data_IF_294513678312
#
_entry.id   IF_294513678312
#
_cell.length_a   1.000
_cell.length_b   1.000
_cell.length_c   1.000
_cell.angle_alpha   90.00
_cell.angle_beta   90.00
_cell.angle_gamma   90.00
#
_symmetry.space_group_name_H-M   'P 1'
#
loop_
_entity.id
_entity.type
_entity.pdbx_description
1 polymer ?
#
# COMPACT_ATOMS: atom_id res chain seq x y z
N UNK A 1 24.02 29.25 16.51
CA UNK A 1 24.03 28.78 15.29
C UNK A 1 22.36 27.76 15.59
N UNK A 2 21.85 28.70 14.33
CA UNK A 2 20.41 27.40 14.18
C UNK A 2 20.07 26.56 13.53
N UNK A 3 20.41 25.62 13.76
CA UNK A 3 19.98 24.21 12.97
C UNK A 3 18.58 24.96 12.09
N UNK A 4 19.00 24.97 10.64
CA UNK A 4 18.34 25.57 9.45
C UNK A 4 17.59 24.34 9.52
N UNK A 5 16.03 24.47 9.60
CA UNK A 5 14.87 23.81 9.50
C UNK A 5 15.13 23.24 7.79
N UNK A 6 14.94 22.00 7.65
CA UNK A 6 14.45 21.47 5.87
C UNK A 6 13.07 21.43 6.32
N UNK A 7 11.98 22.15 5.34
CA UNK A 7 11.16 21.38 5.54
C UNK A 7 10.99 19.58 3.95
N UNK A 8 10.70 19.01 4.73
CA UNK A 8 10.61 17.64 4.31
C UNK A 8 9.18 18.22 2.99
N UNK A 9 10.26 17.87 1.72
CA UNK A 9 9.07 17.85 0.46
C UNK A 9 8.45 16.77 0.80
N UNK A 10 6.90 16.79 1.20
CA UNK A 10 5.91 16.13 1.44
C UNK A 10 5.27 15.89 -0.63
N UNK A 11 6.14 14.43 -0.44
CA UNK A 11 5.99 14.12 -1.98
C UNK A 11 4.64 13.83 -2.09
N UNK A 12 3.53 14.23 -2.42
CA UNK A 12 2.04 13.52 -2.77
C UNK A 12 2.49 12.66 -4.12
N UNK A 13 2.51 11.27 -3.89
CA UNK A 13 2.06 10.17 -4.62
C UNK A 13 0.97 10.03 -5.52
N UNK A 14 0.63 11.33 -6.48
CA UNK A 14 -0.42 11.76 -7.67
C UNK A 14 0.35 11.51 -8.58
N UNK A 15 -0.44 10.78 -9.75
CA UNK A 15 -0.14 11.08 -11.24
C UNK A 15 0.55 9.61 -11.84
N UNK A 16 -0.07 8.28 -11.70
CA UNK A 16 -0.10 7.82 -12.81
C UNK A 16 -1.71 6.90 -13.51
N UNK A 17 -1.75 7.94 -14.82
CA UNK A 17 -2.93 7.65 -15.64
C UNK A 17 -2.57 6.05 -16.45
N UNK A 18 -3.07 5.19 -16.19
CA UNK A 18 -2.90 3.77 -16.90
C UNK A 18 -3.54 3.60 -18.42
N UNK A 19 -3.23 4.25 -19.29
CA UNK A 19 -3.67 3.64 -20.70
C UNK A 19 -3.21 2.52 -21.05
N UNK A 20 -3.62 1.94 -21.13
CA UNK A 20 -2.94 -0.15 -22.02
C UNK A 20 -4.18 -0.83 -20.84
N UNK A 21 -4.96 -0.94 -22.06
CA UNK A 21 -5.64 -2.70 -22.08
C UNK A 21 -5.09 -3.41 -23.10
N UNK A 22 -4.53 -4.30 -22.19
CA UNK A 22 -4.09 -6.05 -23.11
C UNK A 22 -4.52 -6.94 -22.27
N UNK A 23 -5.01 -7.67 -22.47
CA UNK A 23 -5.75 -8.52 -22.09
C UNK A 23 -4.44 -10.01 -21.76
N UNK A 24 -4.59 -10.41 -20.42
CA UNK A 24 -3.81 -11.39 -20.33
C UNK A 24 -3.45 -11.66 -18.92
N UNK A 25 -3.54 -11.11 -17.70
CA UNK A 25 -3.52 -11.17 -16.40
C UNK A 25 -4.04 -10.34 -15.71
N UNK A 26 -4.75 -10.13 -14.74
CA UNK A 26 -6.21 -9.58 -14.74
C UNK A 26 -5.21 -8.42 -13.65
N UNK A 27 -4.78 -7.60 -13.31
CA UNK A 27 -4.17 -7.03 -12.83
C UNK A 27 -5.46 -6.15 -11.72
N UNK A 28 -5.63 -6.57 -10.60
CA UNK A 28 -7.05 -6.22 -10.08
C UNK A 28 -6.15 -4.87 -8.87
N UNK A 29 -7.47 -4.07 -8.80
CA UNK A 29 -7.41 -2.60 -8.62
C UNK A 29 -8.38 -2.14 -7.33
N UNK A 30 -8.57 -1.55 -6.56
CA UNK A 30 -9.34 -1.06 -6.00
C UNK A 30 -9.30 0.31 -5.15
N UNK A 31 -9.71 0.89 -4.76
CA UNK A 31 -9.83 2.39 -4.04
C UNK A 31 -10.93 2.37 -2.65
N UNK A 32 -10.23 2.26 -2.01
CA UNK A 32 -11.13 1.94 -0.55
C UNK A 32 -10.49 4.03 0.05
N UNK A 33 -11.74 4.62 0.82
CA UNK A 33 -11.72 5.71 1.56
C UNK A 33 -11.74 5.22 3.09
N UNK A 34 -10.74 5.91 3.66
CA UNK A 34 -10.20 5.93 4.73
C UNK A 34 -10.91 6.81 5.49
N UNK A 35 -11.13 6.51 7.05
CA UNK A 35 -11.49 7.70 8.07
C UNK A 35 -10.54 8.97 7.71
N UNK A 36 -11.39 10.04 7.77
CA UNK A 36 -10.42 11.43 7.86
C UNK A 36 -9.70 12.29 6.52
N UNK A 37 -10.77 11.11 5.31
CA UNK A 37 -10.65 11.99 4.03
C UNK A 37 -9.63 11.85 3.25
N UNK A 38 -8.56 10.48 3.52
CA UNK A 38 -7.92 9.79 2.37
C UNK A 38 -8.27 9.03 1.50
N UNK A 39 -7.39 9.06 1.02
CA UNK A 39 -7.77 7.61 -0.24
C UNK A 39 -6.84 6.34 -0.25
N UNK A 40 -6.95 5.63 -0.45
CA UNK A 40 -6.13 4.46 -0.59
C UNK A 40 -6.10 3.53 -2.16
N UNK A 41 -5.49 3.43 -2.54
CA UNK A 41 -5.53 2.76 -4.10
C UNK A 41 -4.55 1.61 -4.14
N UNK A 42 -5.32 0.22 -3.74
CA UNK A 42 -4.36 -0.76 -3.92
C UNK A 42 -4.23 -1.61 -5.52
N UNK A 43 -3.16 -1.26 -6.09
CA UNK A 43 -3.25 -2.13 -7.45
C UNK A 43 -2.50 -3.76 -6.88
N UNK A 44 -2.99 -5.08 -7.23
CA UNK A 44 -1.99 -5.95 -6.87
C UNK A 44 -2.58 -7.04 -8.05
N UNK A 45 -1.77 -7.91 -8.60
CA UNK A 45 -1.59 -9.10 -9.49
C UNK A 45 -1.72 -10.54 -8.11
N UNK A 46 -2.54 -11.11 -8.61
CA UNK A 46 -2.83 -12.57 -8.07
C UNK A 46 -2.51 -13.26 -8.90
N UNK A 47 -1.67 -13.83 -9.20
CA UNK A 47 -1.87 -15.67 -9.91
C UNK A 47 -1.46 -16.50 -8.16
N UNK A 48 -2.62 -18.01 -8.83
CA UNK A 48 -2.79 -18.91 -7.77
C UNK A 48 -3.00 -18.82 -6.35
N UNK A 49 -3.90 -18.21 -6.60
CA UNK A 49 -4.56 -17.39 -4.88
C UNK A 49 -2.88 -17.05 -4.13
N UNK A 50 -2.22 -16.37 -5.12
CA UNK A 50 -0.58 -15.78 -4.32
C UNK A 50 -0.45 -14.29 -5.05
N UNK A 51 -0.18 -13.51 -3.77
CA UNK A 51 0.18 -12.27 -4.49
C UNK A 51 1.42 -12.05 -5.83
N UNK A 52 1.48 -11.99 -6.72
CA UNK A 52 2.73 -11.88 -7.26
C UNK A 52 3.26 -10.54 -7.48
N UNK A 53 2.49 -9.42 -7.47
CA UNK A 53 2.96 -7.96 -7.54
C UNK A 53 1.73 -7.10 -6.50
N UNK A 54 2.08 -5.93 -5.66
CA UNK A 54 1.52 -5.27 -4.99
C UNK A 54 1.93 -4.27 -5.09
N UNK A 55 1.32 -2.91 -5.75
CA UNK A 55 1.13 -1.48 -5.41
C UNK A 55 0.08 -1.30 -5.14
N UNK A 56 0.83 -0.31 -3.06
CA UNK A 56 0.27 0.69 -2.86
C UNK A 56 -0.08 2.26 -2.79
N UNK A 57 -1.03 2.89 -3.49
CA UNK A 57 -1.22 4.17 -4.05
C UNK A 57 -2.09 4.80 -3.08
N UNK A 58 -1.83 5.75 -2.55
CA UNK A 58 -2.68 6.94 -1.88
C UNK A 58 -2.37 8.45 -1.52
N UNK A 59 -3.50 8.87 -0.56
CA UNK A 59 -3.15 10.05 0.02
C UNK A 59 -2.77 9.92 1.24
N UNK A 60 -1.77 8.77 1.51
CA UNK A 60 -1.40 8.37 2.97
C UNK A 60 -0.04 9.00 2.98
N UNK A 61 0.35 9.45 3.80
CA UNK A 61 2.26 9.57 4.16
C UNK A 61 3.03 8.22 5.02
N UNK A 62 3.95 7.78 4.73
CA UNK A 62 5.27 6.61 5.40
C UNK A 62 6.29 7.39 5.50
N UNK A 63 6.84 7.24 6.26
CA UNK A 63 8.21 8.25 6.93
C UNK A 63 9.11 6.57 7.53
N UNK A 64 10.25 6.09 6.76
CA UNK A 64 10.86 6.85 5.83
C UNK A 64 9.93 5.88 4.64
N UNK A 65 9.94 6.45 3.64
CA UNK A 65 9.10 6.00 2.60
C UNK A 65 9.60 4.56 1.94
N UNK A 66 10.55 4.30 2.04
CA UNK A 66 11.69 3.34 1.89
C UNK A 66 10.81 2.01 2.18
N UNK A 67 9.97 2.18 3.28
CA UNK A 67 9.21 1.51 4.25
C UNK A 67 8.09 0.49 3.14
N UNK A 68 7.60 1.39 2.40
CA UNK A 68 6.80 1.26 1.35
C UNK A 68 7.10 -0.35 0.64
N UNK A 69 8.11 -0.25 -0.32
CA UNK A 69 8.79 -0.74 -0.81
C UNK A 69 9.11 -2.01 0.31
N UNK A 70 9.28 -2.30 1.18
CA UNK A 70 9.55 -3.26 2.38
C UNK A 70 8.08 -3.71 2.84
N UNK A 71 7.20 -3.18 2.77
CA UNK A 71 6.01 -3.92 2.66
C UNK A 71 5.40 -4.68 1.66
N UNK A 72 5.50 -3.96 0.43
CA UNK A 72 5.39 -4.58 -0.80
C UNK A 72 5.95 -5.86 -0.72
N UNK A 73 7.27 -5.94 -0.59
CA UNK A 73 8.29 -7.15 -0.94
C UNK A 73 7.45 -7.73 -0.04
N UNK A 74 7.12 -7.74 1.18
CA UNK A 74 6.75 -8.78 2.56
C UNK A 74 5.22 -9.04 2.36
N UNK A 75 4.62 -8.76 1.11
CA UNK A 75 3.05 -9.22 1.06
C UNK A 75 3.70 -10.11 -0.33
N UNK A 76 4.04 -9.66 -0.81
CA UNK A 76 5.01 -10.78 -2.16
C UNK A 76 4.68 -12.22 -1.42
N UNK A 77 3.85 -13.04 -2.64
CA UNK A 77 4.03 -14.49 -2.46
C UNK A 77 3.00 -15.04 -1.03
N UNK A 78 2.93 -13.77 -0.50
CA UNK A 78 1.68 -14.02 0.69
C UNK A 78 0.26 -14.50 0.32
N UNK A 79 -0.04 -15.28 1.08
CA UNK A 79 -1.68 -15.47 1.28
C UNK A 79 -2.50 -14.31 1.24
N UNK A 80 -3.76 -13.94 0.55
CA UNK A 80 -4.46 -12.56 0.71
C UNK A 80 -5.82 -13.00 1.62
N UNK A 81 -5.14 -12.93 3.05
CA UNK A 81 -5.86 -13.20 4.32
C UNK A 81 -5.73 -11.73 4.90
N UNK A 82 -6.87 -11.24 5.96
CA UNK A 82 -6.61 -10.17 6.36
C UNK A 82 -5.51 -9.90 7.63
N UNK A 83 -5.33 -11.41 8.60
CA UNK A 83 -4.83 -11.06 9.94
C UNK A 83 -3.61 -11.11 9.18
N UNK A 84 -3.34 -12.32 7.64
CA UNK A 84 -1.57 -12.22 7.92
C UNK A 84 -1.33 -11.26 7.00
N UNK A 85 -2.14 -10.16 6.43
CA UNK A 85 -1.65 -9.01 5.45
C UNK A 85 -1.45 -7.88 6.72
N UNK A 86 -2.23 -8.37 7.53
CA UNK A 86 -2.16 -6.62 8.71
C UNK A 86 -0.41 -6.98 9.95
N UNK A 87 -0.73 -8.21 9.86
CA UNK A 87 0.59 -8.75 10.61
C UNK A 87 1.92 -8.42 9.97
N UNK A 88 1.92 -8.85 8.61
CA UNK A 88 3.28 -8.45 8.06
C UNK A 88 3.53 -7.18 7.74
N UNK A 89 2.17 -6.16 7.24
CA UNK A 89 2.47 -4.26 7.33
C UNK A 89 2.43 -4.41 8.66
N UNK A 90 2.38 -4.34 9.84
CA UNK A 90 3.02 -3.96 11.12
C UNK A 90 4.67 -4.53 11.01
N UNK A 91 4.66 -5.83 11.41
CA UNK A 91 6.22 -6.16 11.04
C UNK A 91 6.75 -5.33 10.39
N UNK A 92 6.87 -5.33 9.26
CA UNK A 92 7.52 -4.38 7.89
C UNK A 92 7.37 -2.46 8.79
N UNK A 93 6.60 -2.14 9.01
CA UNK A 93 6.37 -0.68 9.95
C UNK A 93 7.36 -0.92 11.55
N UNK A 94 7.49 -2.34 11.92
CA UNK A 94 8.08 -2.04 13.15
C UNK A 94 9.49 -1.93 12.94
N UNK A 95 9.54 -3.16 12.02
CA UNK A 95 10.97 -3.50 11.42
C UNK A 95 11.53 -2.13 11.40
N UNK A 96 11.19 -1.16 10.69
CA UNK A 96 11.94 -0.02 9.42
C UNK A 96 11.35 1.31 10.30
N UNK A 97 11.50 0.93 12.24
CA UNK A 97 10.66 2.14 12.22
C UNK A 97 10.17 3.42 12.20
N UNK A 98 9.05 2.55 10.80
CA UNK A 98 7.99 3.48 9.80
C UNK A 98 6.78 3.71 10.75
N UNK A 99 6.69 5.24 10.64
CA UNK A 99 5.22 6.07 10.77
C UNK A 99 4.48 6.04 9.74
N UNK A 100 3.15 5.33 9.54
CA UNK A 100 2.47 5.72 8.84
C UNK A 100 1.41 6.51 9.24
N UNK A 101 0.92 7.48 8.66
CA UNK A 101 0.10 8.79 8.86
C UNK A 101 -1.16 8.93 7.91
N UNK A 102 -2.18 8.49 8.28
CA UNK A 102 -3.66 8.87 7.38
C UNK A 102 -4.09 7.59 7.21
N UNK A 103 -3.91 6.42 7.40
CA UNK A 103 -4.05 5.48 6.96
C UNK A 103 -3.46 3.97 8.41
N UNK A 104 -4.56 3.03 8.68
CA UNK A 104 -3.66 2.30 9.48
C UNK A 104 -3.36 0.90 8.42
N UNK A 105 -2.76 -0.16 9.15
CA UNK A 105 -2.12 -0.97 8.73
C UNK A 105 -3.65 -2.30 7.73
N UNK A 106 -4.69 -1.95 9.17
CA UNK A 106 -5.95 -2.48 8.55
C UNK A 106 -6.93 -2.00 7.12
N UNK A 107 -6.72 -0.84 7.15
CA UNK A 107 -7.69 0.09 5.70
C UNK A 107 -6.61 -0.67 4.30
N UNK A 108 -5.12 -0.55 4.65
CA UNK A 108 -3.89 -1.27 3.86
C UNK A 108 -4.76 -3.14 3.60
N UNK A 109 -5.05 -3.58 4.54
CA UNK A 109 -5.39 -5.04 4.19
C UNK A 109 -6.78 -5.07 3.57
N UNK A 110 -7.89 -4.31 3.95
CA UNK A 110 -9.25 -4.07 3.71
C UNK A 110 -9.05 -3.77 2.14
N UNK A 111 -8.21 -2.36 1.69
CA UNK A 111 -7.89 -3.10 0.34
C UNK A 111 -7.65 -3.48 -0.45
N UNK A 112 -6.14 -4.19 -0.25
CA UNK A 112 -6.30 -5.54 -0.84
C UNK A 112 -6.79 -6.67 -0.89
N UNK A 113 -7.64 -6.94 0.30
CA UNK A 113 -8.95 -8.06 -0.15
C UNK A 113 -10.32 -7.52 -1.06
N UNK A 114 -10.57 -6.08 -0.99
CA UNK A 114 -11.02 -5.36 -1.50
C UNK A 114 -10.71 -5.69 -3.15
N UNK A 115 -9.60 -5.41 -3.65
CA UNK A 115 -9.29 -5.73 -4.74
C UNK A 115 -9.25 -7.11 -5.19
N UNK A 116 -8.70 -8.27 -4.21
CA UNK A 116 -8.88 -9.91 -4.73
C UNK A 116 -10.48 -9.54 -5.32
N UNK A 117 -11.47 -9.33 -4.34
CA UNK A 117 -12.72 -9.47 -4.84
C UNK A 117 -13.20 -10.40 -3.94
N UNK A 118 -12.33 -10.68 -2.29
CA UNK A 118 -12.53 -11.82 -0.99
C UNK A 118 -13.27 -10.67 -0.90
N UNK A 119 -14.13 -9.79 -0.40
CA UNK A 119 -15.10 -9.12 0.39
C UNK A 119 -16.17 -9.58 0.78
#
# INVERSE_FOLDING_TARGET
MRSSRQPEALQRISTLQTNGTSQGDTMKKADYKVSGGKMIRVKLDVRKRRIETIRILGDFFLHPEETINEIERALLKAPIDRDSLVVRIEAAIRKNNAVLIGAQPDDIAIAILMADGSV
#
